data_IF_848482732566
#
_entry.id   IF_848482732566
#
_cell.length_a   1.000
_cell.length_b   1.000
_cell.length_c   1.000
_cell.angle_alpha   90.00
_cell.angle_beta   90.00
_cell.angle_gamma   90.00
#
_symmetry.space_group_name_H-M   'P 1'
#
loop_
_entity.id
_entity.type
_entity.pdbx_description
1 polymer ?
#
# COMPACT_ATOMS: atom_id res chain seq x y z
N UNK A 1 -14.13 -0.20 2.74
CA UNK A 1 -12.85 -0.88 2.40
C UNK A 1 -11.44 -0.63 3.21
N UNK A 2 -11.13 0.87 3.03
CA UNK A 2 -10.14 0.78 4.72
C UNK A 2 -10.36 -0.15 5.47
N UNK A 3 -11.29 -0.12 6.08
CA UNK A 3 -11.80 -1.18 7.49
C UNK A 3 -11.17 -2.76 7.09
N UNK A 4 -11.18 -3.38 5.20
CA UNK A 4 -10.91 -4.91 5.14
C UNK A 4 -9.03 -4.36 4.98
N UNK A 5 -8.30 -3.05 4.59
CA UNK A 5 -7.06 -3.06 4.38
C UNK A 5 -6.52 -3.25 5.72
N UNK A 6 -7.14 -2.83 6.97
CA UNK A 6 -6.83 -2.59 8.11
C UNK A 6 -6.62 -4.25 9.05
N UNK A 7 -8.25 -4.40 8.51
CA UNK A 7 -8.17 -6.28 8.75
C UNK A 7 -6.78 -7.06 8.34
N UNK A 8 -6.83 -7.35 7.05
CA UNK A 8 -5.67 -7.64 6.76
C UNK A 8 -4.30 -6.87 6.85
N UNK A 9 -3.68 -6.02 7.30
CA UNK A 9 -2.56 -5.96 8.03
C UNK A 9 -2.21 -6.66 9.56
N UNK A 10 -3.91 -6.46 10.12
CA UNK A 10 -3.68 -7.13 11.35
C UNK A 10 -3.33 -8.91 11.40
N UNK A 11 -3.83 -9.28 9.94
CA UNK A 11 -3.63 -10.97 10.08
C UNK A 11 -2.09 -10.75 9.79
N UNK A 12 -1.92 -10.28 9.14
CA UNK A 12 -0.12 -10.25 8.78
C UNK A 12 0.51 -10.06 9.72
N UNK A 13 0.30 -9.05 11.12
CA UNK A 13 0.53 -9.08 12.01
C UNK A 13 0.60 -10.15 12.84
N UNK A 14 -0.61 -10.80 12.57
CA UNK A 14 -0.37 -12.09 13.72
C UNK A 14 -0.02 -13.09 12.96
N UNK A 15 0.17 -13.49 11.83
CA UNK A 15 1.50 -14.21 11.29
C UNK A 15 3.14 -13.66 11.61
N UNK A 16 3.24 -12.74 11.06
CA UNK A 16 4.14 -12.30 11.85
C UNK A 16 5.09 -12.87 12.90
N UNK A 17 3.53 -12.87 14.29
CA UNK A 17 3.83 -13.45 15.49
C UNK A 17 4.31 -14.66 15.75
N UNK A 18 3.22 -15.73 14.73
CA UNK A 18 2.20 -17.03 15.05
C UNK A 18 3.33 -17.70 13.99
N UNK A 19 3.32 -17.94 12.99
CA UNK A 19 3.57 -19.19 12.64
C UNK A 19 3.13 -18.90 11.12
N UNK A 20 3.67 -20.06 10.09
CA UNK A 20 3.39 -20.68 9.23
C UNK A 20 2.15 -21.72 10.33
N UNK A 21 1.16 -21.62 10.71
CA UNK A 21 0.41 -22.80 10.90
C UNK A 21 -0.10 -24.01 10.04
N UNK A 22 0.41 -24.86 10.37
CA UNK A 22 0.27 -26.02 9.59
C UNK A 22 -1.55 -26.76 8.93
N UNK A 23 -2.03 -25.79 9.25
CA UNK A 23 -3.87 -25.49 8.71
C UNK A 23 -4.35 -24.94 8.06
N UNK A 24 -4.35 -23.68 8.18
CA UNK A 24 -4.64 -22.73 7.54
C UNK A 24 -4.24 -21.60 6.61
N UNK A 25 -4.89 -21.34 5.60
CA UNK A 25 -4.73 -20.01 4.34
C UNK A 25 -3.24 -19.10 4.85
N UNK A 26 -2.31 -19.58 4.54
CA UNK A 26 -0.82 -18.63 4.23
C UNK A 26 -1.31 -16.99 3.91
N UNK A 27 -1.59 -16.25 5.32
CA UNK A 27 -1.85 -15.11 5.35
C UNK A 27 -0.34 -13.99 4.90
N UNK A 28 0.78 -14.60 4.53
CA UNK A 28 2.21 -13.93 4.05
C UNK A 28 1.99 -13.09 3.33
N UNK A 29 3.28 -12.12 3.38
CA UNK A 29 2.85 -10.98 2.67
C UNK A 29 2.82 -11.06 1.13
N UNK A 30 2.89 -12.10 0.63
CA UNK A 30 2.56 -12.55 -0.56
C UNK A 30 0.62 -12.21 -0.68
N UNK A 31 0.14 -13.06 0.33
CA UNK A 31 -1.60 -13.08 0.04
C UNK A 31 -1.76 -11.49 0.34
N UNK A 32 -1.45 -10.88 1.65
CA UNK A 32 -1.56 -10.33 2.18
C UNK A 32 -1.35 -8.29 0.56
N UNK A 33 -0.21 -8.38 -0.08
CA UNK A 33 -0.16 -7.82 -1.08
C UNK A 33 -1.01 -8.05 -2.36
N UNK A 34 -1.09 -9.31 -2.74
CA UNK A 34 -2.28 -9.65 -3.12
C UNK A 34 -3.56 -8.91 -3.17
N UNK A 35 -3.93 -9.25 -2.13
CA UNK A 35 -5.61 -8.53 -1.46
C UNK A 35 -5.51 -7.23 -1.49
N UNK A 36 -4.34 -6.36 -1.08
CA UNK A 36 -4.75 -4.99 -1.67
C UNK A 36 -4.09 -4.60 -2.28
N UNK A 37 -3.57 -4.95 -3.59
CA UNK A 37 -3.90 -5.16 -4.84
C UNK A 37 -5.42 -5.57 -5.34
N UNK A 38 -6.11 -6.12 -5.06
CA UNK A 38 -7.75 -6.62 -5.36
C UNK A 38 -8.05 -5.58 -4.50
N UNK A 39 -8.03 -5.08 -3.71
CA UNK A 39 -8.94 -3.92 -2.74
C UNK A 39 -9.07 -2.77 -4.12
N UNK A 40 -7.50 -1.80 -3.98
CA UNK A 40 -7.30 -0.87 -5.12
C UNK A 40 -7.50 -1.08 -5.92
N UNK A 41 -7.37 -2.21 -7.18
CA UNK A 41 -7.83 -2.29 -8.39
C UNK A 41 -9.57 -2.33 -8.23
N UNK A 42 -10.62 -2.90 -7.06
CA UNK A 42 -11.94 -3.03 -7.03
C UNK A 42 -12.34 -1.64 -6.96
N UNK A 43 -11.42 -0.43 -5.99
CA UNK A 43 -11.65 0.94 -5.89
C UNK A 43 -11.63 1.67 -7.52
N UNK A 44 -10.57 1.02 -7.60
CA UNK A 44 -10.58 2.02 -9.21
C UNK A 44 -11.55 1.39 -10.13
N UNK A 45 -12.15 0.39 -10.72
CA UNK A 45 -12.77 0.07 -10.85
C UNK A 45 -14.24 0.35 -10.37
N UNK A 46 -14.66 0.75 -9.65
CA UNK A 46 -16.60 1.56 -9.23
C UNK A 46 -16.26 2.77 -9.38
N UNK A 47 -14.46 3.47 -9.67
CA UNK A 47 -15.12 4.75 -9.53
C UNK A 47 -14.90 4.78 -11.48
N UNK A 48 -14.28 4.43 -12.25
CA UNK A 48 -14.08 4.52 -13.51
C UNK A 48 -14.85 4.06 -14.41
N UNK A 49 -15.59 2.69 -13.87
CA UNK A 49 -16.28 1.53 -14.80
C UNK A 49 -18.11 1.81 -14.37
N UNK A 50 -17.68 1.91 -12.67
CA UNK A 50 -19.39 2.21 -13.03
C UNK A 50 -20.42 3.30 -12.60
N UNK A 51 -21.68 3.34 -12.75
CA UNK A 51 -22.55 3.93 -12.57
C UNK A 51 -21.90 5.62 -11.75
N UNK A 52 -21.80 6.95 -12.36
CA UNK A 52 -20.77 8.01 -11.63
C UNK A 52 -21.23 8.06 -10.23
N UNK A 53 -20.34 7.85 -9.54
CA UNK A 53 -20.63 7.48 -8.20
C UNK A 53 -20.70 8.79 -7.39
N UNK A 54 -21.69 9.16 -6.34
CA UNK A 54 -21.44 10.63 -5.51
C UNK A 54 -20.23 10.90 -5.05
N UNK A 55 -20.11 12.49 -5.30
CA UNK A 55 -19.20 12.98 -5.06
C UNK A 55 -18.78 12.38 -3.24
N UNK A 56 -19.78 12.57 -2.44
CA UNK A 56 -19.24 11.44 -1.08
C UNK A 56 -18.48 10.09 -1.48
N UNK A 57 -19.58 9.20 -1.99
CA UNK A 57 -18.46 8.23 -2.45
C UNK A 57 -17.25 8.25 -2.97
N UNK A 58 -16.96 9.04 -4.13
CA UNK A 58 -15.71 9.55 -4.52
C UNK A 58 -14.69 9.76 -3.40
N UNK A 59 -14.80 11.11 -2.64
CA UNK A 59 -14.74 11.77 -1.29
C UNK A 59 -13.98 10.11 -0.40
N UNK A 60 -14.91 8.98 -0.02
CA UNK A 60 -14.35 8.22 0.79
C UNK A 60 -13.70 7.04 -0.13
N UNK A 61 -13.80 7.03 -1.59
CA UNK A 61 -12.94 6.08 -2.41
C UNK A 61 -11.60 6.88 -2.19
N UNK A 62 -11.03 8.25 -2.59
CA UNK A 62 -10.19 8.58 -2.32
C UNK A 62 -9.38 8.80 -1.09
N UNK A 63 -10.05 8.79 0.19
CA UNK A 63 -9.69 8.70 1.77
C UNK A 63 -9.03 7.26 1.92
N UNK A 64 -9.99 6.50 1.24
CA UNK A 64 -9.25 4.78 1.46
C UNK A 64 -7.93 4.41 0.39
N UNK A 65 -7.78 4.64 -0.34
CA UNK A 65 -6.43 4.90 -0.99
C UNK A 65 -5.31 5.46 -0.53
N UNK A 66 -5.15 6.37 0.28
CA UNK A 66 -4.72 7.05 0.71
C UNK A 66 -3.97 6.53 2.38
N UNK A 67 -5.21 6.03 2.51
CA UNK A 67 -5.25 5.23 4.29
C UNK A 67 -4.48 3.71 3.73
N UNK A 68 -4.84 3.52 2.36
CA UNK A 68 -4.46 2.32 2.17
C UNK A 68 -2.57 2.54 2.06
N UNK A 69 -2.07 3.16 1.38
CA UNK A 69 -0.74 4.06 0.87
C UNK A 69 0.00 4.13 2.28
N UNK A 70 -0.98 4.72 3.36
CA UNK A 70 -0.52 4.95 4.56
C UNK A 70 -0.01 3.79 5.53
N UNK A 71 -0.84 3.05 5.28
CA UNK A 71 -0.77 1.67 6.02
C UNK A 71 0.54 0.59 5.59
N UNK A 72 0.56 0.89 3.73
CA UNK A 72 1.63 0.27 3.17
C UNK A 72 3.22 0.62 3.59
N UNK A 73 3.46 1.91 3.52
CA UNK A 73 4.39 2.95 4.06
C UNK A 73 4.79 2.70 5.32
N UNK A 74 3.61 3.04 6.38
CA UNK A 74 4.23 3.30 7.93
C UNK A 74 4.12 2.19 8.73
N UNK A 75 3.30 1.01 8.14
CA UNK A 75 2.96 -0.18 9.70
C UNK A 75 4.05 -1.23 9.25
N UNK A 76 4.09 -1.46 7.64
CA UNK A 76 5.06 -2.35 6.86
C UNK A 76 6.87 -2.70 7.76
N UNK A 77 6.74 -2.66 9.28
CA UNK A 77 8.23 -3.06 9.05
C UNK A 77 8.87 -4.28 8.36
N UNK A 78 9.98 -4.62 8.05
CA UNK A 78 10.35 -6.15 7.60
C UNK A 78 9.87 -7.22 8.41
N UNK A 79 9.03 -8.03 7.85
CA UNK A 79 8.69 -9.44 8.74
C UNK A 79 10.53 -9.74 9.77
N UNK A 80 10.28 -10.26 10.75
CA UNK A 80 11.37 -10.67 11.40
C UNK A 80 12.39 -9.86 12.48
N UNK A 81 11.64 -8.26 12.14
CA UNK A 81 12.14 -6.93 12.82
C UNK A 81 10.81 -6.76 13.95
N UNK A 82 10.69 -7.48 14.64
CA UNK A 82 9.93 -7.63 16.37
C UNK A 82 11.11 -6.96 17.17
N UNK A 83 11.02 -6.54 17.67
CA UNK A 83 11.59 -5.41 19.13
C UNK A 83 11.41 -6.30 19.93
N UNK A 84 11.14 -7.45 20.20
CA UNK A 84 10.92 -8.67 21.27
C UNK A 84 11.35 -9.80 20.92
N UNK A 85 12.90 -10.09 21.37
CA UNK A 85 13.82 -11.27 20.99
C UNK A 85 12.94 -12.51 21.25
N UNK A 86 12.14 -12.43 22.35
CA UNK A 86 11.45 -14.01 22.62
C UNK A 86 10.25 -14.03 21.85
N UNK A 87 9.79 -13.47 20.96
CA UNK A 87 8.74 -12.94 19.96
C UNK A 87 9.28 -13.47 18.10
N UNK A 88 10.30 -12.83 18.20
CA UNK A 88 10.84 -12.49 16.72
C UNK A 88 11.02 -14.53 16.19
N UNK A 89 10.40 -14.40 14.99
CA UNK A 89 10.78 -15.89 14.18
C UNK A 89 12.36 -15.31 13.71
N UNK A 90 13.01 -16.46 13.09
CA UNK A 90 14.34 -16.41 13.13
C UNK A 90 13.82 -16.61 11.31
N UNK A 91 14.31 -15.50 10.28
CA UNK A 91 14.30 -15.21 9.37
C UNK A 91 15.05 -16.81 8.34
N UNK A 92 14.33 -17.29 7.30
CA UNK A 92 14.84 -18.38 6.65
C UNK A 92 15.83 -17.82 5.91
N UNK A 93 17.21 -18.70 5.34
CA UNK A 93 17.89 -18.49 4.89
C UNK A 93 17.73 -18.22 3.64
N UNK A 94 18.07 -17.78 2.62
CA UNK A 94 18.08 -17.12 1.35
C UNK A 94 15.98 -16.24 0.85
N UNK A 95 15.28 -16.04 1.81
CA UNK A 95 13.96 -15.69 1.49
C UNK A 95 13.86 -13.91 0.80
N UNK A 96 14.12 -13.51 -0.32
CA UNK A 96 14.23 -12.47 -0.36
C UNK A 96 13.06 -11.65 -0.11
N UNK A 97 13.73 -10.41 -0.12
CA UNK A 97 12.92 -9.03 0.46
C UNK A 97 11.67 -8.73 0.52
N UNK A 98 11.49 -9.23 -1.24
CA UNK A 98 10.30 -8.87 -1.52
C UNK A 98 9.03 -9.83 -1.14
N UNK A 99 9.77 -10.85 -0.36
CA UNK A 99 8.66 -12.05 0.43
C UNK A 99 8.27 -11.54 1.67
N UNK A 100 9.06 -10.36 2.49
CA UNK A 100 9.08 -9.99 3.72
C UNK A 100 8.60 -8.68 4.17
N UNK A 101 8.42 -8.35 3.07
CA UNK A 101 8.37 -6.86 3.52
C UNK A 101 7.72 -6.09 2.46
N UNK A 102 6.22 -5.90 2.96
CA UNK A 102 4.97 -5.52 2.25
C UNK A 102 5.53 -4.28 0.80
N UNK A 103 5.86 -2.98 2.05
CA UNK A 103 6.69 -2.26 0.77
C UNK A 103 7.72 -2.52 -0.53
N UNK A 104 8.18 -3.20 0.10
CA UNK A 104 9.08 -3.77 -1.05
C UNK A 104 8.40 -4.91 -2.40
N UNK A 105 7.42 -5.42 -1.67
CA UNK A 105 6.53 -6.47 -2.78
C UNK A 105 5.71 -5.53 -3.52
N UNK A 106 5.14 -3.90 -2.74
CA UNK A 106 4.02 -3.40 -3.90
C UNK A 106 4.68 -1.88 -4.23
N UNK A 107 5.60 -1.73 -4.04
CA UNK A 107 6.27 0.10 -3.96
C UNK A 107 7.52 0.05 -4.64
N UNK A 108 8.42 -0.61 -3.58
CA UNK A 108 9.87 -0.54 -3.75
C UNK A 108 10.56 -1.13 -4.63
N UNK A 109 10.06 -2.34 -5.74
CA UNK A 109 10.53 -3.09 -6.39
C UNK A 109 9.72 -3.02 -7.97
N UNK A 110 10.23 -2.73 -9.07
CA UNK A 110 9.56 -2.75 -10.31
C UNK A 110 10.14 -4.12 -11.04
N UNK A 111 9.49 -5.06 -11.32
CA UNK A 111 9.74 -6.13 -11.81
C UNK A 111 8.22 -7.52 -11.73
N UNK A 112 8.67 -8.54 -12.18
CA UNK A 112 7.77 -9.67 -12.26
C UNK A 112 6.97 -9.83 -11.39
N UNK A 113 7.72 -9.52 -9.89
CA UNK A 113 7.25 -10.16 -8.68
C UNK A 113 6.57 -8.82 -7.56
N UNK A 114 6.35 -8.11 -8.36
CA UNK A 114 5.47 -6.37 -8.01
C UNK A 114 3.94 -7.15 -8.44
N UNK A 115 2.60 -7.25 -7.63
CA UNK A 115 1.25 -7.13 -8.14
C UNK A 115 0.86 -6.28 -8.47
N UNK A 116 1.45 -5.50 -8.28
CA UNK A 116 0.88 -3.72 -8.70
C UNK A 116 1.49 -3.27 -9.69
N UNK A 117 2.60 -3.97 -10.68
CA UNK A 117 2.94 -3.48 -11.51
C UNK A 117 4.12 -2.07 -11.34
N UNK A 118 4.33 -1.76 -10.55
CA UNK A 118 4.98 -0.55 -10.60
C UNK A 118 3.96 0.80 -10.27
N UNK A 119 2.59 0.49 -10.03
CA UNK A 119 1.72 1.27 -9.51
C UNK A 119 0.45 1.25 -8.64
N UNK A 120 1.17 1.07 -7.88
CA UNK A 120 0.18 0.59 -6.87
C UNK A 120 -0.50 1.83 -5.67
N UNK A 121 -1.88 1.81 -6.34
CA UNK A 121 -2.52 3.36 -5.51
C UNK A 121 -2.56 4.35 -6.44
N UNK A 122 -1.51 4.61 -7.40
CA UNK A 122 -0.86 5.50 -8.12
C UNK A 122 -2.07 5.96 -8.93
N UNK A 123 -2.27 4.64 -9.96
CA UNK A 123 -3.61 5.06 -11.12
C UNK A 123 -5.02 5.13 -10.31
N UNK A 124 -5.73 4.55 -9.67
CA UNK A 124 -6.84 4.85 -8.74
C UNK A 124 -6.57 6.36 -8.42
N UNK A 125 -5.61 7.04 -7.76
CA UNK A 125 -5.43 8.38 -7.43
C UNK A 125 -5.43 9.32 -8.44
N UNK A 126 -4.93 9.18 -9.90
CA UNK A 126 -4.90 9.72 -10.59
C UNK A 126 -6.46 10.26 -11.30
N UNK A 127 -7.40 9.44 -11.38
CA UNK A 127 -8.72 9.20 -11.65
C UNK A 127 -9.94 9.85 -10.57
N UNK A 128 -9.22 9.85 -9.30
CA UNK A 128 -10.04 11.05 -8.00
C UNK A 128 -9.64 12.05 -8.02
N UNK A 129 -9.82 13.08 -8.05
CA UNK A 129 -9.53 14.79 -7.81
C UNK A 129 -10.35 15.01 -6.54
N UNK A 130 -11.26 14.24 -6.15
CA UNK A 130 -11.74 14.02 -5.18
C UNK A 130 -10.92 13.94 -3.68
N UNK A 131 -9.39 13.30 -3.93
CA UNK A 131 -8.25 13.47 -3.42
C UNK A 131 -7.61 14.47 -2.70
N UNK A 132 -7.86 16.09 -3.75
CA UNK A 132 -7.75 17.29 -3.01
C UNK A 132 -7.76 17.57 -1.63
N UNK A 133 -9.09 16.69 -0.78
CA UNK A 133 -8.75 16.87 0.58
C UNK A 133 -7.43 16.48 1.41
N UNK A 134 -6.75 15.84 1.00
CA UNK A 134 -5.77 14.59 1.25
C UNK A 134 -4.43 15.03 0.66
N UNK A 135 -4.16 16.10 -0.02
CA UNK A 135 -2.69 16.76 -0.72
C UNK A 135 -1.68 16.79 0.64
N UNK A 136 -2.11 17.44 1.92
CA UNK A 136 -1.22 17.25 2.57
C UNK A 136 -0.31 16.09 3.29
N UNK A 137 -1.15 15.40 3.04
CA UNK A 137 -1.49 13.81 3.62
C UNK A 137 -0.22 13.26 2.50
N UNK A 138 -0.75 12.95 1.53
CA UNK A 138 -0.12 12.18 0.02
C UNK A 138 1.48 13.20 0.17
N UNK A 139 1.69 15.01 0.23
CA UNK A 139 2.63 15.00 0.12
C UNK A 139 4.10 14.56 1.70
N UNK A 140 3.03 14.41 2.60
CA UNK A 140 3.85 13.70 3.75
C UNK A 140 4.37 12.19 3.43
N UNK A 141 3.81 11.53 2.56
CA UNK A 141 3.97 10.56 2.33
C UNK A 141 5.12 10.26 0.96
N UNK A 142 5.09 11.17 0.47
CA UNK A 142 5.74 11.66 -0.99
C UNK A 142 7.08 11.93 0.28
N UNK A 143 7.15 12.62 1.04
CA UNK A 143 8.38 13.61 1.62
C UNK A 143 9.07 12.19 2.08
N UNK A 144 8.35 10.98 2.64
CA UNK A 144 9.00 9.70 3.55
C UNK A 144 9.49 9.15 2.88
N UNK A 145 8.65 8.77 1.55
CA UNK A 145 9.34 7.93 0.49
C UNK A 145 10.49 8.43 -0.44
N UNK A 146 10.76 9.97 -0.49
CA UNK A 146 11.86 10.35 -0.75
C UNK A 146 13.11 10.33 -0.40
N UNK A 147 13.16 10.02 0.98
CA UNK A 147 13.96 9.87 2.78
C UNK A 147 14.89 9.28 1.73
N UNK A 148 15.92 8.73 2.67
CA UNK A 148 17.48 7.78 1.84
C UNK A 148 16.85 6.47 2.38
N UNK A 149 16.03 6.69 3.63
CA UNK A 149 16.02 5.37 4.30
C UNK A 149 14.81 4.21 3.37
N UNK A 150 14.45 4.90 2.10
CA UNK A 150 13.22 3.83 1.54
C UNK A 150 14.24 4.19 -0.04
N UNK A 151 13.24 2.90 -0.64
CA UNK A 151 13.90 2.96 -2.25
C UNK A 151 13.25 2.76 -3.18
N UNK A 152 12.24 3.82 -3.15
CA UNK A 152 11.04 3.95 -3.41
C UNK A 152 11.72 4.22 -5.34
N UNK A 153 11.30 3.57 -6.22
CA UNK A 153 11.59 3.70 -7.74
C UNK A 153 11.27 5.47 -8.31
N UNK A 154 12.07 5.76 -8.79
CA UNK A 154 12.22 7.11 -9.25
C UNK A 154 10.99 7.18 -10.19
N UNK A 155 10.52 6.19 -10.67
CA UNK A 155 9.19 6.52 -12.09
C UNK A 155 7.86 6.59 -11.03
N UNK A 156 8.14 5.56 -9.65
CA UNK A 156 6.82 5.95 -8.64
C UNK A 156 6.86 7.07 -8.09
N UNK A 157 8.06 8.03 -7.59
CA UNK A 157 8.22 8.89 -7.12
C UNK A 157 7.58 9.98 -8.37
N UNK A 158 8.01 10.09 -9.55
CA UNK A 158 7.40 11.29 -10.22
C UNK A 158 6.31 11.14 -10.59
N UNK A 159 5.53 10.02 -10.79
CA UNK A 159 4.29 9.91 -10.48
C UNK A 159 3.42 10.31 -9.64
N UNK A 160 3.74 10.03 -8.29
CA UNK A 160 3.24 10.78 -7.31
C UNK A 160 3.15 12.23 -7.02
N UNK A 161 4.43 12.59 -7.41
CA UNK A 161 4.70 13.88 -7.44
C UNK A 161 3.72 14.97 -8.25
N UNK A 162 3.37 14.44 -9.63
CA UNK A 162 2.92 14.89 -10.49
C UNK A 162 1.47 14.98 -10.13
N UNK A 163 0.50 13.33 -9.42
CA UNK A 163 -0.54 13.52 -9.09
C UNK A 163 -1.01 14.18 -7.74
N UNK A 164 0.46 14.91 -7.15
CA UNK A 164 0.03 16.00 -5.90
C UNK A 164 0.03 17.46 -6.45
N UNK A 165 0.99 17.52 -7.28
CA UNK A 165 1.04 18.99 -8.22
C UNK A 165 0.05 19.01 -8.27
N UNK A 166 -0.96 18.36 -9.15
CA UNK A 166 -2.48 18.08 -9.91
C UNK A 166 -3.50 18.78 -8.73
N UNK A 167 -3.67 17.27 -8.11
CA UNK A 167 -4.76 17.89 -6.78
C UNK A 167 -4.39 19.45 -6.11
N UNK A 168 -3.27 20.18 -6.35
CA UNK A 168 -2.72 21.25 -5.48
C UNK A 168 -3.15 22.09 -6.09
N UNK A 169 -3.28 22.07 -7.55
CA UNK A 169 -3.56 23.62 -8.68
C UNK A 169 -4.93 23.23 -8.87
N UNK A 170 -5.83 22.14 -8.44
CA UNK A 170 -7.56 21.91 -8.20
C UNK A 170 -7.71 22.40 -7.25
N UNK A 171 -6.75 22.56 -6.03
CA UNK A 171 -7.27 23.12 -4.64
C UNK A 171 -7.43 25.46 -4.71
N UNK A 172 -6.25 25.66 -6.20
CA UNK A 172 -6.21 26.91 -5.68
C UNK A 172 -7.27 27.52 -7.16
#
# INVERSE_FOLDING_TARGET
>A
MAERADYMTRLLDAFSRSGRQHHDIDHDVIWCAQQLVNIVDSIHQNVTLRQPLSPESRGEAARALVKILDIVIYKNRELYQDRDPAVRRKRPHGEPQTERNLYMRLIGVNGDSNPAGGTFVLRALEDLPEAVGHVEKLEEQLAMLDSVAWSAPQAYLSKLRGIVSRLRAGRA
#
